data_IF_496516847400
#
_entry.id   IF_496516847400
#
_cell.length_a   1.000
_cell.length_b   1.000
_cell.length_c   1.000
_cell.angle_alpha   90.00
_cell.angle_beta   90.00
_cell.angle_gamma   90.00
#
_symmetry.space_group_name_H-M   'P 1'
#
loop_
_entity.id
_entity.type
_entity.pdbx_description
1 polymer ?
#
# COMPACT_ATOMS: atom_id res chain seq x y z
N UNK A 1 8.93 10.81 13.16
CA UNK A 1 8.31 10.78 12.25
C UNK A 1 8.53 11.74 10.91
N UNK A 2 8.92 12.31 10.08
CA UNK A 2 8.10 13.25 9.00
C UNK A 2 6.80 13.67 8.47
N UNK A 3 6.33 14.32 8.11
CA UNK A 3 5.04 14.71 7.62
C UNK A 3 5.42 14.18 6.31
N UNK A 4 5.46 13.05 5.05
CA UNK A 4 5.90 13.32 3.72
C UNK A 4 4.63 13.85 2.68
N UNK A 5 3.57 13.60 2.93
CA UNK A 5 2.01 14.62 2.20
C UNK A 5 0.93 14.63 3.15
N UNK A 6 0.28 15.64 2.43
CA UNK A 6 -1.16 15.44 3.18
C UNK A 6 -1.93 15.27 1.50
N UNK A 7 -3.02 14.67 1.77
CA UNK A 7 -4.15 14.45 1.17
C UNK A 7 -5.46 15.35 1.15
N UNK A 8 -5.85 15.63 0.71
CA UNK A 8 -7.40 16.49 0.70
C UNK A 8 -8.60 15.79 0.31
N UNK A 9 -9.87 15.81 1.02
CA UNK A 9 -11.05 15.87 -0.15
C UNK A 9 -11.56 14.12 1.15
N UNK A 10 -12.24 13.71 0.23
CA UNK A 10 -12.97 12.34 1.13
C UNK A 10 -11.77 11.26 1.38
N UNK A 11 -11.81 10.36 2.64
CA UNK A 11 -11.32 9.38 2.24
C UNK A 11 -10.78 8.49 1.40
N UNK A 12 -11.82 8.36 0.23
CA UNK A 12 -11.74 7.23 -0.91
C UNK A 12 -11.07 8.21 -1.98
N UNK A 13 -10.76 9.31 -1.79
CA UNK A 13 -10.54 10.39 -2.96
C UNK A 13 -8.73 10.17 -2.64
N UNK A 14 -8.35 10.64 -1.25
CA UNK A 14 -7.40 10.64 -0.57
C UNK A 14 -6.14 9.52 -0.66
N UNK A 15 -6.70 8.51 -0.02
CA UNK A 15 -6.65 6.96 -0.71
C UNK A 15 -6.24 6.68 -1.94
N UNK A 16 -6.97 6.93 -2.80
CA UNK A 16 -6.63 6.76 -4.48
C UNK A 16 -5.56 7.92 -5.08
N UNK A 17 -5.17 9.23 -4.05
CA UNK A 17 -3.74 9.66 -4.83
C UNK A 17 -2.98 9.30 -4.13
N UNK A 18 -2.79 8.71 -2.78
CA UNK A 18 -2.31 8.10 -2.23
C UNK A 18 -1.17 7.39 -3.18
N UNK A 19 -2.23 5.80 -3.33
CA UNK A 19 -2.18 4.56 -4.35
C UNK A 19 -1.16 4.85 -5.04
N UNK A 20 -1.58 6.02 -6.00
CA UNK A 20 -1.39 6.49 -7.18
C UNK A 20 0.48 7.54 -7.23
N UNK A 21 0.10 8.33 -6.41
CA UNK A 21 1.77 8.68 -6.13
C UNK A 21 2.86 7.85 -5.42
N UNK A 22 2.26 6.53 -4.76
CA UNK A 22 2.81 5.60 -3.97
C UNK A 22 3.82 4.34 -4.92
N UNK A 23 2.42 3.93 -5.99
CA UNK A 23 3.06 2.89 -6.98
C UNK A 23 3.21 3.40 -8.35
N UNK A 24 2.62 4.18 -8.59
CA UNK A 24 3.57 5.32 -10.26
C UNK A 24 4.91 5.16 -10.77
N UNK A 25 5.75 4.89 -9.39
CA UNK A 25 7.33 4.44 -9.76
C UNK A 25 7.50 3.24 -11.03
N UNK A 26 8.36 3.11 -12.02
CA UNK A 26 8.65 1.95 -12.59
C UNK A 26 9.48 1.32 -11.83
N UNK A 27 10.44 1.54 -11.30
CA UNK A 27 11.36 1.09 -10.41
C UNK A 27 10.63 0.08 -9.10
N UNK A 28 9.23 -0.40 -8.92
CA UNK A 28 8.63 -1.05 -8.54
C UNK A 28 8.90 -2.87 -8.31
N UNK A 29 9.16 -3.58 -7.59
CA UNK A 29 9.34 -4.66 -7.68
C UNK A 29 7.39 -4.99 -7.19
N UNK A 30 6.90 -5.92 -8.08
CA UNK A 30 5.35 -6.32 -8.31
C UNK A 30 5.17 -7.37 -8.33
N UNK A 31 5.96 -8.27 -7.45
CA UNK A 31 5.90 -9.86 -7.28
C UNK A 31 4.86 -9.68 -5.92
N UNK A 32 5.41 -8.73 -4.59
CA UNK A 32 4.19 -8.55 -3.75
C UNK A 32 4.11 -7.49 -2.92
N UNK A 33 2.84 -7.07 -2.38
CA UNK A 33 1.91 -6.22 -1.84
C UNK A 33 1.76 -6.73 -0.73
N UNK A 34 1.62 -5.56 0.27
CA UNK A 34 1.20 -5.36 1.46
C UNK A 34 0.50 -4.52 1.70
N UNK A 35 -1.12 -5.02 1.76
CA UNK A 35 -2.11 -3.79 2.49
C UNK A 35 -2.04 -3.76 4.31
N UNK A 36 -1.71 -3.16 5.32
CA UNK A 36 -1.56 -3.39 6.44
C UNK A 36 -2.41 -1.93 6.63
N UNK A 37 -3.56 -2.57 7.86
CA UNK A 37 -4.10 -1.51 8.79
C UNK A 37 -4.75 -1.67 10.41
N UNK A 38 -5.03 -0.53 10.57
CA UNK A 38 -5.35 -0.23 11.82
C UNK A 38 -6.90 -0.45 12.10
N UNK A 39 -7.65 -1.04 12.43
CA UNK A 39 -8.99 -0.84 12.57
C UNK A 39 -9.63 0.06 11.24
N UNK A 40 -9.10 -0.07 10.11
CA UNK A 40 -10.20 0.35 8.80
C UNK A 40 -11.61 -0.85 8.54
N UNK A 41 -12.38 0.09 8.25
CA UNK A 41 -13.33 -0.76 8.11
C UNK A 41 -13.18 -1.62 6.31
N UNK A 42 -13.80 -2.81 6.60
CA UNK A 42 -13.58 -3.88 5.13
C UNK A 42 -14.18 -3.08 3.81
N UNK A 43 -15.08 -2.14 3.45
CA UNK A 43 -14.94 -1.77 2.53
C UNK A 43 -14.11 -0.66 2.08
N UNK A 44 -13.03 -0.12 3.04
CA UNK A 44 -11.50 0.85 2.75
C UNK A 44 -10.84 0.15 2.35
N UNK A 45 -10.52 -1.40 2.99
CA UNK A 45 -9.37 -1.88 2.38
C UNK A 45 -9.83 -3.19 1.23
N UNK A 46 -11.35 -3.06 0.91
CA UNK A 46 -11.55 -3.68 -0.45
C UNK A 46 -11.20 -2.71 -1.27
N UNK A 47 -11.77 -1.06 -1.20
CA UNK A 47 -11.68 -0.60 -2.30
C UNK A 47 -10.31 -0.03 -2.87
N UNK A 48 -9.53 -0.40 -1.71
CA UNK A 48 -7.66 -0.08 -2.15
C UNK A 48 -7.26 -1.51 -2.68
N UNK A 49 -7.82 -2.84 -2.27
CA UNK A 49 -7.20 -3.59 -3.12
C UNK A 49 -7.77 -3.82 -4.49
N UNK A 50 -8.98 -3.59 -4.51
CA UNK A 50 -9.64 -3.52 -6.16
C UNK A 50 -8.73 -1.95 -7.11
N UNK A 51 -8.68 -1.35 -6.15
CA UNK A 51 -7.72 -0.03 -6.74
C UNK A 51 -6.08 -0.79 -7.34
N UNK A 52 -5.66 -1.42 -6.54
CA UNK A 52 -4.65 -1.98 -6.70
C UNK A 52 -4.06 -3.10 -7.92
N UNK A 53 -5.41 -3.87 -7.64
CA UNK A 53 -5.49 -5.36 -8.97
C UNK A 53 -6.00 -4.45 -9.66
N UNK A 54 -6.64 -2.96 -10.15
CA UNK A 54 -6.81 -2.40 -11.20
C UNK A 54 -5.72 -1.16 -12.06
N UNK A 55 -5.27 -0.89 -11.28
CA UNK A 55 -4.39 0.33 -11.72
C UNK A 55 -3.13 -0.29 -11.23
N UNK A 56 -2.59 -0.91 -10.59
CA UNK A 56 -1.43 -1.57 -10.48
C UNK A 56 -0.99 -3.01 -10.06
N UNK A 57 -1.52 -3.86 -10.67
CA UNK A 57 -1.73 -4.92 -11.11
C UNK A 57 -0.19 -5.70 -10.18
N UNK A 58 -0.04 -6.44 -9.17
CA UNK A 58 0.96 -7.31 -7.99
C UNK A 58 0.42 -8.18 -8.55
N UNK A 59 1.61 -9.58 -8.57
CA UNK A 59 1.23 -10.90 -8.41
C UNK A 59 0.63 -11.51 -7.33
N UNK A 60 0.90 -10.89 -6.33
CA UNK A 60 0.44 -10.79 -4.74
C UNK A 60 0.12 -9.96 -3.99
N UNK A 61 -1.23 -9.63 -3.29
CA UNK A 61 -1.90 -8.89 -2.67
C UNK A 61 -2.08 -9.39 -1.12
N UNK A 62 -1.18 -9.39 -0.56
CA UNK A 62 -1.35 -9.59 1.24
C UNK A 62 -2.14 -8.38 2.50
N UNK A 63 -3.15 -9.24 2.47
CA UNK A 63 -3.79 -7.92 3.40
C UNK A 63 -3.37 -8.14 4.95
N UNK A 64 -3.16 -7.22 5.80
CA UNK A 64 -2.33 -7.98 7.19
C UNK A 64 -3.24 -6.43 7.78
N UNK A 65 -3.37 -6.80 9.06
CA UNK A 65 -3.62 -6.21 10.46
C UNK A 65 -2.65 -5.93 11.06
N UNK A 66 -2.37 -4.45 11.65
CA UNK A 66 -1.15 -3.79 12.98
C UNK A 66 -1.64 -4.23 14.04
N UNK A 67 -0.46 -4.59 14.64
CA UNK A 67 -0.68 -5.21 16.08
C UNK A 67 -1.12 -4.40 17.02
N UNK A 68 -0.82 -4.41 18.05
CA UNK A 68 -1.24 -3.40 18.79
C UNK A 68 -0.46 -2.32 19.35
N UNK A 69 0.94 -2.68 19.53
CA UNK A 69 1.84 -1.44 19.62
C UNK A 69 1.22 -0.55 18.31
N UNK A 70 1.95 -1.02 17.06
CA UNK A 70 1.44 0.02 16.31
C UNK A 70 0.16 0.89 16.14
N UNK A 71 -0.65 -0.03 16.32
CA UNK A 71 -2.44 0.47 16.50
C UNK A 71 -2.43 1.53 17.36
N UNK A 72 -1.46 1.13 18.60
CA UNK A 72 -1.86 2.28 19.69
C UNK A 72 -1.24 4.02 19.21
N UNK A 73 0.00 3.76 18.32
CA UNK A 73 0.56 4.83 18.12
C UNK A 73 0.11 5.56 16.96
N UNK A 74 -0.27 4.53 15.91
CA UNK A 74 -1.17 5.07 14.61
C UNK A 74 -2.84 5.50 14.50
N UNK A 75 -3.20 5.10 15.61
CA UNK A 75 -4.70 4.69 15.76
C UNK A 75 -5.35 4.36 14.72
N UNK A 76 -7.25 4.71 14.89
CA UNK A 76 -7.82 3.97 13.90
C UNK A 76 -8.09 4.61 12.62
N UNK A 77 -8.61 3.68 11.84
CA UNK A 77 -8.68 4.40 10.27
C UNK A 77 -7.19 4.37 9.67
N UNK A 78 -6.14 3.57 9.97
CA UNK A 78 -4.74 4.19 9.57
C UNK A 78 -4.50 2.73 8.59
N UNK A 79 -4.32 3.14 7.64
CA UNK A 79 -3.68 1.99 6.31
C UNK A 79 -2.14 2.84 5.61
N UNK A 80 -2.03 1.91 5.29
CA UNK A 80 -0.27 1.58 4.79
C UNK A 80 -0.14 0.95 3.89
N UNK A 81 0.31 0.81 2.75
CA UNK A 81 0.98 -0.53 1.80
C UNK A 81 2.64 -0.50 2.31
N UNK A 82 2.86 -1.50 2.05
CA UNK A 82 4.17 -1.93 1.98
C UNK A 82 4.88 -2.97 0.62
N UNK A 83 5.88 -2.24 -0.38
CA UNK A 83 6.19 -3.18 -1.53
C UNK A 83 8.04 -2.67 -1.67
N UNK A 84 8.48 -3.85 -2.52
CA UNK A 84 9.80 -3.66 -2.81
C UNK A 84 10.38 -3.14 -4.02
N UNK A 85 11.20 -2.17 -3.79
CA UNK A 85 11.51 -1.54 -5.18
C UNK A 85 12.73 -2.54 -5.97
N UNK A 86 12.57 -2.29 -6.95
CA UNK A 86 13.26 -3.07 -8.18
C UNK A 86 14.98 -3.02 -7.58
N UNK A 87 15.51 -3.53 -7.21
CA UNK A 87 17.22 -3.99 -7.23
C UNK A 87 18.13 -3.59 -8.25
N UNK A 88 19.07 -2.75 -8.86
CA UNK A 88 19.52 -2.87 -9.91
C UNK A 88 20.65 -4.27 -10.25
N UNK A 89 20.58 -5.17 -9.31
CA UNK A 89 21.13 -6.27 -9.17
C UNK A 89 20.22 -7.76 -8.83
N UNK A 90 19.36 -8.04 -9.41
CA UNK A 90 19.34 -9.48 -10.09
C UNK A 90 19.48 -9.64 -11.65
N UNK A 91 20.42 -10.82 -11.52
CA UNK A 91 20.08 -11.22 -13.10
C UNK A 91 19.39 -12.16 -12.82
N UNK A 92 18.31 -11.95 -14.18
CA UNK A 92 17.27 -13.24 -14.46
C UNK A 92 17.93 -15.11 -14.25
N UNK A 93 17.43 -15.35 -13.33
CA UNK A 93 18.12 -16.97 -13.31
C UNK A 93 17.10 -17.22 -14.07
N UNK A 94 17.71 -17.41 -15.52
CA UNK A 94 17.10 -18.28 -16.72
C UNK A 94 18.78 -19.63 -16.71
N UNK A 95 17.80 -20.49 -16.39
CA UNK A 95 18.06 -21.49 -16.12
C UNK A 95 17.27 -22.73 -16.57
#
# INVERSE_FOLDING_TARGET
MKVGKKYRGSLDLSLRNYLKDRLSSPQIDRSLIFITHAACQPETVRLVKEQIMRDFPFEQVIITTAGCTISAHCGPNTLGVLFRHQNAATPSSDI
#
